data_IF_375745487832
#
_entry.id   IF_375745487832
#
_cell.length_a   1.000
_cell.length_b   1.000
_cell.length_c   1.000
_cell.angle_alpha   90.00
_cell.angle_beta   90.00
_cell.angle_gamma   90.00
#
_symmetry.space_group_name_H-M   'P 1'
#
loop_
_entity.id
_entity.type
_entity.pdbx_description
1 polymer ?
#
# COMPACT_ATOMS: atom_id res chain seq x y z
N UNK A 1 6.49 -15.63 -7.34
CA UNK A 1 5.18 -14.96 -6.50
C UNK A 1 6.10 -14.15 -5.69
N UNK A 2 5.06 -13.49 -4.97
CA UNK A 2 5.41 -11.89 -4.33
C UNK A 2 5.27 -11.88 -2.74
N UNK A 3 5.98 -11.69 -1.73
CA UNK A 3 5.68 -11.61 -0.42
C UNK A 3 5.82 -10.33 0.02
N UNK A 4 4.83 -10.00 1.18
CA UNK A 4 4.76 -8.40 1.75
C UNK A 4 5.84 -9.19 2.75
N UNK A 5 6.79 -8.28 3.26
CA UNK A 5 7.42 -7.85 4.75
C UNK A 5 7.16 -7.09 5.29
N UNK A 6 6.98 -6.98 6.14
CA UNK A 6 6.94 -6.00 7.19
C UNK A 6 8.11 -4.89 7.66
N UNK A 7 8.25 -3.67 7.47
CA UNK A 7 9.35 -2.97 7.60
C UNK A 7 10.20 -2.97 8.83
N UNK A 8 10.94 -3.46 8.32
CA UNK A 8 12.13 -3.50 9.14
C UNK A 8 13.44 -2.69 9.05
N UNK A 9 14.76 -2.09 10.46
CA UNK A 9 15.61 -1.34 10.10
C UNK A 9 16.68 -1.79 9.24
N UNK A 10 16.54 -3.06 8.66
CA UNK A 10 17.12 -4.21 7.84
C UNK A 10 17.02 -3.92 6.65
N UNK A 11 16.09 -3.35 6.14
CA UNK A 11 15.50 -2.95 4.65
C UNK A 11 15.98 -1.61 4.11
N UNK A 12 17.05 -1.03 5.03
CA UNK A 12 17.32 0.63 4.64
C UNK A 12 17.94 0.91 3.30
N UNK A 13 18.88 -0.32 3.40
CA UNK A 13 19.34 0.27 2.14
C UNK A 13 19.00 0.21 0.79
N UNK A 14 18.15 -1.55 0.47
CA UNK A 14 17.04 -1.58 -0.13
C UNK A 14 16.56 -0.74 -0.52
N UNK A 15 15.83 -0.38 0.36
CA UNK A 15 14.45 0.62 0.00
C UNK A 15 14.91 2.30 0.02
N UNK A 16 16.60 2.58 0.42
CA UNK A 16 16.91 3.45 -0.37
C UNK A 16 17.38 3.33 -1.69
N UNK A 17 17.86 2.27 -2.42
CA UNK A 17 18.36 2.50 -3.39
C UNK A 17 16.95 2.45 -4.44
N UNK A 18 16.07 1.43 -4.03
CA UNK A 18 14.37 1.61 -4.87
C UNK A 18 14.15 2.96 -4.90
N UNK A 19 13.96 3.49 -4.12
CA UNK A 19 13.28 5.18 -4.03
C UNK A 19 14.18 6.11 -4.96
N UNK A 20 15.42 5.74 -5.25
CA UNK A 20 16.48 6.62 -5.89
C UNK A 20 16.69 6.36 -7.46
N UNK A 21 16.71 4.88 -7.36
CA UNK A 21 16.44 4.54 -8.92
C UNK A 21 15.09 4.81 -9.20
N UNK A 22 13.62 4.83 -8.75
CA UNK A 22 12.27 4.97 -9.14
C UNK A 22 12.56 6.60 -9.37
N UNK A 23 13.13 7.19 -8.73
CA UNK A 23 12.72 8.86 -8.40
C UNK A 23 11.79 9.40 -9.64
N UNK A 24 12.92 9.31 -10.90
CA UNK A 24 12.04 9.94 -12.28
C UNK A 24 10.26 9.27 -12.44
N UNK A 25 10.20 8.11 -12.66
CA UNK A 25 9.49 6.98 -12.79
C UNK A 25 8.59 7.77 -11.50
N UNK A 26 8.39 7.64 -10.09
CA UNK A 26 7.39 8.14 -9.63
C UNK A 26 6.90 9.68 -9.81
N UNK A 27 7.94 10.36 -10.01
CA UNK A 27 7.46 11.68 -10.35
C UNK A 27 6.62 11.89 -10.99
N UNK A 28 6.22 10.70 -12.16
CA UNK A 28 4.93 10.69 -13.06
C UNK A 28 3.93 10.96 -12.62
N UNK A 29 3.63 10.36 -11.55
CA UNK A 29 2.26 10.39 -10.68
C UNK A 29 1.81 10.62 -9.47
N UNK A 30 2.70 10.95 -8.85
CA UNK A 30 3.17 11.55 -7.80
C UNK A 30 3.85 12.77 -7.53
N UNK A 31 4.00 14.14 -7.13
CA UNK A 31 4.53 14.87 -6.37
C UNK A 31 5.94 14.24 -6.01
N UNK A 32 7.24 14.55 -6.25
CA UNK A 32 8.94 14.40 -5.91
C UNK A 32 8.78 13.98 -4.69
N UNK A 33 9.50 13.41 -3.82
CA UNK A 33 9.85 13.73 -2.45
C UNK A 33 10.69 14.69 -2.11
N UNK A 34 11.68 15.38 -2.80
CA UNK A 34 12.51 16.06 -2.16
C UNK A 34 13.43 15.74 -2.10
N UNK A 35 15.12 16.49 -2.18
CA UNK A 35 15.97 16.05 -1.80
C UNK A 35 16.52 15.72 -0.56
N UNK A 36 16.25 16.61 0.28
CA UNK A 36 15.74 16.64 1.93
C UNK A 36 15.62 14.54 2.09
N UNK A 37 14.57 14.51 1.87
CA UNK A 37 13.57 13.18 1.85
C UNK A 37 14.88 12.37 1.43
N UNK A 38 16.04 12.06 0.55
CA UNK A 38 17.20 10.87 0.17
C UNK A 38 17.75 11.58 1.14
N UNK A 39 18.19 12.85 1.66
CA UNK A 39 19.44 13.01 2.34
C UNK A 39 19.22 12.48 4.11
N UNK A 40 17.82 12.46 4.36
CA UNK A 40 17.18 12.43 5.70
C UNK A 40 16.91 10.58 5.73
N UNK A 41 16.74 10.07 4.78
CA UNK A 41 16.40 8.73 4.39
C UNK A 41 15.93 7.80 6.15
N UNK A 42 17.72 7.89 6.73
CA UNK A 42 17.65 6.96 7.71
C UNK A 42 16.30 7.62 9.07
N UNK A 43 16.96 9.11 9.15
CA UNK A 43 15.81 9.23 9.74
C UNK A 43 14.53 8.65 10.30
N UNK A 44 14.08 9.65 9.03
CA UNK A 44 12.94 9.11 8.33
C UNK A 44 12.17 7.61 8.38
N UNK A 45 13.35 6.73 7.99
CA UNK A 45 13.08 5.54 8.19
C UNK A 45 12.70 5.12 9.49
N UNK A 46 13.31 5.11 10.63
CA UNK A 46 13.26 5.48 12.22
C UNK A 46 12.42 5.71 12.67
N UNK A 47 11.62 7.22 12.30
CA UNK A 47 10.37 7.69 12.67
C UNK A 47 9.12 6.98 11.99
N UNK A 48 9.21 6.26 10.79
CA UNK A 48 8.26 4.85 10.42
C UNK A 48 8.11 4.28 11.30
N UNK A 49 9.30 3.34 11.37
CA UNK A 49 9.56 2.03 12.40
C UNK A 49 8.71 2.62 13.91
N UNK A 50 8.79 3.94 14.08
CA UNK A 50 8.21 4.20 15.75
C UNK A 50 6.95 4.09 15.49
N UNK A 51 6.34 4.94 14.23
CA UNK A 51 4.91 5.05 14.24
C UNK A 51 4.33 3.53 13.80
N UNK A 52 5.09 2.54 13.22
CA UNK A 52 4.68 1.30 12.97
C UNK A 52 4.05 0.64 14.67
N UNK A 53 5.42 0.74 15.29
CA UNK A 53 5.83 0.09 16.89
C UNK A 53 4.28 0.47 17.23
N UNK A 54 4.37 2.00 17.17
CA UNK A 54 2.98 2.47 17.71
C UNK A 54 1.23 2.16 17.14
N UNK A 55 1.48 1.27 16.08
CA UNK A 55 0.06 0.87 15.56
C UNK A 55 -0.69 2.37 14.85
N UNK A 56 0.38 2.96 14.75
CA UNK A 56 -0.83 4.08 13.75
C UNK A 56 -0.35 4.35 12.56
N UNK A 57 0.27 3.23 12.16
CA UNK A 57 0.72 3.04 10.59
C UNK A 57 1.50 1.50 10.41
N UNK A 58 1.28 0.42 9.10
CA UNK A 58 1.32 -0.47 8.85
C UNK A 58 2.33 -0.21 7.93
N UNK A 59 3.30 -0.80 7.36
CA UNK A 59 4.55 -0.42 6.57
C UNK A 59 5.01 -1.58 6.00
N UNK A 60 4.60 -1.73 4.48
CA UNK A 60 5.62 -3.41 4.07
C UNK A 60 6.42 -3.25 2.73
N UNK A 61 7.08 -3.79 2.64
CA UNK A 61 7.96 -4.06 1.51
C UNK A 61 7.19 -5.39 0.83
N UNK A 62 7.35 -5.26 -0.70
CA UNK A 62 6.73 -6.10 -1.47
C UNK A 62 8.56 -6.45 -2.27
N UNK A 63 8.90 -7.84 -2.18
CA UNK A 63 9.97 -8.75 -2.79
C UNK A 63 9.12 -10.06 -3.85
N UNK A 64 9.91 -10.24 -4.59
CA UNK A 64 9.95 -11.39 -5.18
C UNK A 64 10.83 -13.00 -4.83
N UNK A 65 10.49 -13.66 -5.60
CA UNK A 65 11.27 -14.91 -5.02
C UNK A 65 12.58 -15.17 -4.63
N UNK A 66 13.34 -14.00 -5.97
CA UNK A 66 14.87 -14.15 -5.40
C UNK A 66 15.25 -12.88 -4.24
N UNK A 67 14.04 -12.04 -3.43
CA UNK A 67 14.81 -11.36 -2.21
C UNK A 67 14.76 -9.72 -3.23
N UNK A 68 14.60 -9.92 -4.41
CA UNK A 68 14.66 -8.56 -4.52
C UNK A 68 13.44 -7.56 -4.91
N UNK A 69 13.54 -6.16 -4.09
CA UNK A 69 12.84 -5.36 -4.05
C UNK A 69 11.86 -5.06 -5.10
N UNK A 70 10.63 -5.14 -4.96
CA UNK A 70 9.74 -4.44 -6.13
C UNK A 70 8.54 -3.50 -6.22
N UNK A 71 8.77 -2.95 -4.39
CA UNK A 71 7.80 -1.67 -4.15
C UNK A 71 7.59 -1.93 -3.03
N UNK A 72 6.14 -1.10 -2.62
CA UNK A 72 6.05 -0.35 -1.08
C UNK A 72 4.67 -0.56 -1.46
N UNK A 73 3.64 -1.08 -0.10
CA UNK A 73 2.63 -1.19 0.09
C UNK A 73 2.08 -0.92 1.83
N UNK A 74 1.33 -0.04 2.28
CA UNK A 74 1.65 0.92 3.28
C UNK A 74 -0.07 1.15 3.62
N UNK A 75 -0.04 0.78 5.04
CA UNK A 75 -1.78 1.53 5.54
C UNK A 75 -1.37 2.54 6.39
N UNK A 76 -1.48 3.58 6.36
CA UNK A 76 -1.31 5.16 7.23
C UNK A 76 -3.25 5.56 7.62
N UNK A 77 -2.36 6.32 8.70
CA UNK A 77 -3.82 7.27 9.81
C UNK A 77 -4.91 6.33 10.05
N UNK A 78 -4.24 4.76 11.04
CA UNK A 78 -4.77 3.69 11.81
C UNK A 78 -5.79 4.59 12.49
N UNK A 79 -6.89 4.41 12.49
CA UNK A 79 -7.83 4.84 13.33
C UNK A 79 -9.25 4.33 13.70
N UNK A 80 -9.69 3.98 14.73
CA UNK A 80 -11.11 3.22 14.92
C UNK A 80 -11.36 2.18 13.87
N UNK A 81 -10.18 1.22 14.00
CA UNK A 81 -10.49 0.20 12.62
C UNK A 81 -10.62 0.06 11.21
N UNK A 82 -10.09 2.06 10.89
CA UNK A 82 -9.64 1.92 9.39
C UNK A 82 -8.05 2.36 9.20
N UNK A 83 -8.26 3.10 7.79
CA UNK A 83 -6.45 3.27 7.40
C UNK A 83 -6.66 3.14 6.36
N UNK A 84 -5.80 3.94 5.60
CA UNK A 84 -5.55 4.93 4.17
C UNK A 84 -4.67 3.98 3.65
N UNK A 85 -5.16 3.40 2.47
CA UNK A 85 -4.15 2.69 1.68
C UNK A 85 -3.19 3.38 0.77
N UNK A 86 -2.19 3.03 0.82
CA UNK A 86 -1.18 3.72 -0.35
C UNK A 86 0.34 2.92 -0.81
N UNK A 87 0.47 2.83 -2.10
CA UNK A 87 1.24 1.97 -2.16
C UNK A 87 2.40 2.38 -3.82
N UNK A 88 3.47 2.09 -3.92
CA UNK A 88 4.08 2.15 -5.03
C UNK A 88 5.33 1.16 -5.22
N UNK A 89 5.20 0.84 -6.87
CA UNK A 89 5.51 -0.82 -7.65
C UNK A 89 6.54 0.15 -8.32
N UNK A 90 7.89 -0.40 -8.27
CA UNK A 90 8.99 0.04 -9.24
C UNK A 90 8.50 0.04 -10.70
N UNK A 91 9.21 0.39 -11.09
CA UNK A 91 8.95 1.02 -13.37
C UNK A 91 9.27 -0.70 -14.06
N UNK A 92 9.91 -1.37 -13.15
CA UNK A 92 10.67 -2.87 -13.91
C UNK A 92 9.31 -3.91 -13.74
N UNK A 93 8.53 -3.68 -12.34
CA UNK A 93 7.42 -4.62 -11.73
C UNK A 93 6.27 -3.81 -12.59
N UNK A 94 6.07 -2.25 -13.11
CA UNK A 94 5.27 -2.13 -14.02
C UNK A 94 4.44 -3.21 -14.58
N UNK A 95 2.86 -3.04 -14.93
CA UNK A 95 2.35 -3.84 -16.10
C UNK A 95 2.38 -5.37 -15.54
N UNK A 96 2.87 -5.76 -14.77
CA UNK A 96 2.45 -7.71 -14.43
C UNK A 96 1.97 -7.94 -13.50
N UNK A 97 0.87 -7.15 -12.91
CA UNK A 97 -0.34 -7.48 -11.83
C UNK A 97 0.05 -7.70 -10.52
N UNK A 98 1.40 -6.85 -10.69
CA UNK A 98 2.35 -6.99 -8.99
C UNK A 98 1.67 -6.02 -8.28
N UNK A 99 1.08 -4.57 -8.56
CA UNK A 99 0.53 -3.91 -7.72
C UNK A 99 -1.10 -4.85 -7.37
N UNK A 100 -1.57 -4.91 -8.29
CA UNK A 100 -2.80 -5.73 -7.81
C UNK A 100 -2.91 -7.11 -6.74
N UNK A 101 -1.59 -8.06 -7.00
CA UNK A 101 -1.69 -9.20 -5.78
C UNK A 101 -1.56 -8.33 -4.69
N UNK A 102 -0.04 -7.21 -4.60
CA UNK A 102 0.73 -6.84 -3.26
C UNK A 102 -0.58 -6.23 -2.39
N UNK A 103 -1.90 -5.42 -3.24
CA UNK A 103 -2.76 -4.89 -2.46
C UNK A 103 -3.33 -5.66 -1.96
N UNK A 104 -4.03 -7.03 -3.05
CA UNK A 104 -4.90 -7.87 -2.18
C UNK A 104 -4.40 -8.65 -1.45
N UNK A 105 -2.87 -8.87 -1.03
CA UNK A 105 -2.33 -9.44 0.44
C UNK A 105 -1.98 -8.46 1.81
N UNK A 106 -2.01 -7.16 1.21
CA UNK A 106 -2.47 -6.06 2.07
C UNK A 106 -3.75 -6.08 2.71
N UNK A 107 -4.77 -5.75 1.70
CA UNK A 107 -6.16 -6.32 2.57
C UNK A 107 -6.30 -7.72 2.91
N UNK A 108 -5.74 -8.64 2.87
CA UNK A 108 -6.11 -10.05 4.05
C UNK A 108 -5.53 -9.86 5.27
N UNK A 109 -3.54 -9.10 5.16
CA UNK A 109 -3.46 -8.57 6.47
C UNK A 109 -3.78 -7.43 7.00
N UNK A 110 -4.46 -6.49 6.46
CA UNK A 110 -5.98 -5.50 7.45
C UNK A 110 -6.49 -6.18 8.37
N UNK A 111 -7.82 -7.03 7.44
CA UNK A 111 -8.54 -7.92 7.85
C UNK A 111 -7.78 -8.99 9.22
N UNK A 112 -7.30 -9.70 8.59
CA UNK A 112 -6.63 -11.01 9.69
C UNK A 112 -5.79 -10.73 10.97
N UNK A 113 -4.70 -9.72 10.57
CA UNK A 113 -3.28 -9.60 11.29
C UNK A 113 -3.74 -7.73 11.98
N UNK A 114 -3.83 -7.18 11.01
CA UNK A 114 -4.36 -6.03 11.85
C UNK A 114 -5.83 -5.89 12.18
N UNK A 115 -6.22 -6.45 12.11
CA UNK A 115 -7.85 -6.12 13.08
C UNK A 115 -9.13 -4.87 12.78
N UNK A 116 -8.62 -4.38 11.40
CA UNK A 116 -9.38 -3.31 10.39
C UNK A 116 -10.33 -3.67 9.94
N UNK A 117 -11.27 -3.15 9.62
CA UNK A 117 -12.73 -3.47 8.87
C UNK A 117 -12.72 -2.21 7.84
N UNK A 118 -12.07 -1.49 7.57
CA UNK A 118 -12.17 -0.54 6.40
C UNK A 118 -10.85 0.08 6.04
N UNK A 119 -10.76 -0.28 5.02
CA UNK A 119 -9.89 0.93 4.06
C UNK A 119 -10.04 1.47 3.02
N UNK A 120 -9.91 2.92 3.32
CA UNK A 120 -10.20 3.96 2.05
C UNK A 120 -8.46 4.07 1.47
N UNK A 121 -8.71 4.34 -0.40
CA UNK A 121 -7.52 5.51 -1.09
C UNK A 121 -8.14 6.40 -1.26
N UNK A 122 -7.30 7.22 -2.21
CA UNK A 122 -7.37 8.64 -3.10
C UNK A 122 -6.41 8.19 -4.36
N UNK A 123 -7.05 8.69 -5.46
CA UNK A 123 -5.85 8.73 -7.35
C UNK A 123 -5.89 9.69 -7.34
N UNK A 124 -5.19 10.29 -8.52
CA UNK A 124 -5.44 11.24 -9.47
C UNK A 124 -6.67 11.01 -10.39
N UNK A 125 -7.21 11.22 -11.11
CA UNK A 125 -8.46 11.05 -12.42
C UNK A 125 -7.79 10.57 -13.49
N UNK A 126 -5.78 10.95 -13.78
CA UNK A 126 -5.20 10.80 -15.03
C UNK A 126 -4.37 9.33 -14.41
N UNK A 127 -4.47 9.09 -13.24
CA UNK A 127 -4.09 7.64 -12.85
C UNK A 127 -4.53 6.33 -13.29
N UNK A 128 -5.32 5.97 -14.17
CA UNK A 128 -6.34 4.91 -14.31
C UNK A 128 -5.69 3.53 -13.90
N UNK A 129 -4.10 3.27 -14.11
CA UNK A 129 -3.65 2.03 -13.51
C UNK A 129 -3.56 1.71 -12.20
N UNK A 130 -3.91 3.29 -11.24
CA UNK A 130 -3.72 2.81 -10.04
C UNK A 130 -5.56 3.02 -9.76
N UNK A 131 -6.41 3.36 -10.60
CA UNK A 131 -7.92 3.24 -10.26
C UNK A 131 -8.17 1.62 -11.17
N UNK A 132 -7.98 1.00 -11.78
CA UNK A 132 -7.53 -0.24 -12.16
C UNK A 132 -7.08 -1.78 -11.35
N UNK A 133 -6.10 -1.34 -10.07
CA UNK A 133 -5.69 -1.57 -9.13
C UNK A 133 -6.78 -1.85 -7.99
N UNK A 134 -6.94 -0.34 -7.79
CA UNK A 134 -8.29 -0.42 -6.60
C UNK A 134 -9.70 -0.96 -6.87
N UNK A 135 -9.61 -1.13 -7.66
CA UNK A 135 -11.34 -1.59 -8.45
C UNK A 135 -11.28 -3.23 -8.59
N UNK A 136 -10.37 -4.04 -8.85
CA UNK A 136 -9.61 -4.92 -9.07
C UNK A 136 -9.57 -5.98 -7.59
N UNK A 137 -9.88 -4.93 -6.60
CA UNK A 137 -9.40 -5.19 -5.13
C UNK A 137 -10.88 -5.08 -4.16
N UNK A 138 -11.89 -4.70 -5.19
CA UNK A 138 -13.15 -4.24 -4.36
C UNK A 138 -13.14 -3.52 -4.19
N UNK A 139 -12.95 -2.14 -4.07
CA UNK A 139 -12.45 -0.62 -3.69
C UNK A 139 -13.82 -0.30 -4.56
N UNK A 140 -14.80 0.56 -3.80
CA UNK A 140 -16.08 1.48 -4.59
C UNK A 140 -15.99 2.89 -4.32
N UNK A 141 -15.80 3.40 -5.78
CA UNK A 141 -15.52 4.78 -5.50
C UNK A 141 -16.50 5.35 -4.62
N UNK A 142 -16.19 6.37 -3.68
CA UNK A 142 -17.08 7.26 -2.70
C UNK A 142 -17.37 8.88 -3.17
N UNK A 143 -16.49 9.35 -3.89
CA UNK A 143 -16.74 10.75 -4.47
C UNK A 143 -15.53 11.44 -4.92
N UNK A 144 -15.68 12.41 -5.47
CA UNK A 144 -14.80 13.12 -6.00
C UNK A 144 -13.76 14.18 -4.46
N UNK A 145 -12.46 13.95 -4.82
CA UNK A 145 -11.51 14.77 -3.76
C UNK A 145 -10.35 15.64 -4.80
N UNK A 146 -9.40 16.23 -4.33
CA UNK A 146 -8.03 17.02 -4.54
C UNK A 146 -7.28 16.01 -3.94
N UNK A 147 -5.81 15.73 -5.20
CA UNK A 147 -4.86 15.07 -4.29
C UNK A 147 -4.11 15.91 -5.09
N UNK A 148 -3.27 16.18 -3.91
CA UNK A 148 -1.76 17.75 -4.21
C UNK A 148 -2.56 18.39 -5.15
N UNK A 149 -3.68 19.04 -5.01
CA UNK A 149 -3.87 20.57 -5.79
C UNK A 149 -4.75 19.63 -7.01
N UNK A 150 -4.88 18.67 -7.46
CA UNK A 150 -5.18 17.73 -8.63
C UNK A 150 -6.85 17.20 -8.46
N UNK A 151 -7.57 17.22 -9.61
CA UNK A 151 -8.64 16.64 -9.35
C UNK A 151 -8.36 14.90 -9.53
N UNK A 152 -9.29 14.56 -8.37
CA UNK A 152 -9.04 13.15 -7.65
C UNK A 152 -10.64 12.55 -7.74
N UNK A 153 -10.52 11.48 -6.91
CA UNK A 153 -11.46 10.47 -6.40
C UNK A 153 -10.97 9.40 -5.22
N UNK A 154 -11.47 9.97 -4.34
CA UNK A 154 -12.06 8.49 -3.07
C UNK A 154 -12.46 7.05 -3.44
N UNK A 155 -11.72 6.13 -3.02
CA UNK A 155 -12.09 4.66 -2.61
C UNK A 155 -12.42 4.37 -1.51
N UNK A 156 -13.02 3.38 -1.25
CA UNK A 156 -13.79 2.76 -0.17
C UNK A 156 -13.82 0.63 -0.18
N UNK A 157 -13.18 0.37 0.71
CA UNK A 157 -13.30 -1.17 0.89
C UNK A 157 -13.66 -1.52 2.30
N UNK A 158 -15.27 -2.14 2.97
CA UNK A 158 -14.69 -2.64 3.46
C UNK A 158 -15.03 -4.35 3.57
N UNK A 159 -14.26 -4.95 4.78
CA UNK A 159 -12.85 -5.90 4.98
C UNK A 159 -14.04 -6.70 5.52
N UNK A 160 -14.82 -6.59 6.08
CA UNK A 160 -15.85 -7.37 6.75
C UNK A 160 -16.82 -8.53 6.27
N UNK A 161 -16.51 -8.51 4.82
CA UNK A 161 -17.46 -9.26 4.21
C UNK A 161 -17.46 -10.46 4.01
N UNK A 162 -15.75 -11.19 4.21
CA UNK A 162 -15.28 -12.40 3.60
C UNK A 162 -15.23 -13.29 4.68
N UNK A 163 -16.09 -13.40 6.03
CA UNK A 163 -15.70 -13.69 6.71
C UNK A 163 -16.80 -15.05 7.06
N UNK A 164 -18.07 -14.96 6.64
CA UNK A 164 -19.24 -15.51 6.84
C UNK A 164 -19.32 -16.38 5.56
N UNK A 165 -18.72 -17.32 5.21
CA UNK A 165 -19.50 -18.53 4.72
C UNK A 165 -18.37 -20.02 4.94
N UNK A 166 -18.41 -19.94 6.66
CA UNK A 166 -18.47 -21.30 6.60
C UNK A 166 -19.45 -22.45 5.85
N UNK A 167 -19.61 -23.37 5.81
CA UNK A 167 -20.07 -24.13 5.13
C UNK A 167 -20.79 -24.95 6.45
N UNK A 168 -22.19 -24.71 6.81
CA UNK A 168 -22.63 -25.55 7.79
C UNK A 168 -22.85 -26.84 7.42
N UNK A 169 -21.65 -28.07 8.15
CA UNK A 169 -22.02 -29.42 7.84
C UNK A 169 -23.31 -29.77 8.40
N UNK A 170 -24.41 -30.28 7.51
CA UNK A 170 -25.41 -30.61 7.93
C UNK A 170 -25.30 -32.24 8.65
N UNK A 171 -24.61 -32.40 9.89
CA UNK A 171 -25.22 -33.42 10.43
C UNK A 171 -26.14 -34.49 10.25
N UNK A 172 -26.59 -35.19 9.44
CA UNK A 172 -27.56 -36.41 9.50
C UNK A 172 -26.49 -37.84 10.58
#
# INVERSE_FOLDING_TARGET
MLTLQRLRPDHEDALLAFERENRRYFARFVSDRGDAYFAEFAARLHDRLAEQDAGVCHFHVVVDEQGTLLGRVNLVDVTDGSAELGYRIGEHAAGRGVATAAVREVCRLAAGTYGLHTLTAVTTLDNRASMAVLTRNGFLPVGETTVVGLPGIGYRRDLTTEQTRHPMESNK
#
